data_IF_101227535010
#
_entry.id   IF_101227535010
#
_cell.length_a   1.000
_cell.length_b   1.000
_cell.length_c   1.000
_cell.angle_alpha   90.00
_cell.angle_beta   90.00
_cell.angle_gamma   90.00
#
_symmetry.space_group_name_H-M   'P 1'
#
loop_
_entity.id
_entity.type
_entity.pdbx_description
1 polymer ?
#
# COMPACT_ATOMS: atom_id res chain seq x y z
N UNK A 1 -10.98 -1.23 21.32
CA UNK A 1 -9.95 -1.15 20.35
C UNK A 1 -10.82 -0.82 18.88
N UNK A 2 -10.57 0.30 18.07
CA UNK A 2 -10.69 0.57 16.99
C UNK A 2 -10.60 -0.58 16.12
N UNK A 3 -11.71 -1.27 15.19
CA UNK A 3 -11.80 -2.36 14.04
C UNK A 3 -11.06 -1.71 12.99
N UNK A 4 -9.62 -2.05 12.09
CA UNK A 4 -9.47 -1.71 11.11
C UNK A 4 -9.47 -2.99 9.93
N UNK A 5 -10.12 -2.90 9.31
CA UNK A 5 -10.65 -3.78 8.21
C UNK A 5 -9.51 -3.10 6.43
N UNK A 6 -9.11 -3.98 5.54
CA UNK A 6 -8.43 -3.67 4.56
C UNK A 6 -8.67 -4.40 3.71
N UNK A 7 -8.60 -4.13 2.12
CA UNK A 7 -8.72 -4.99 0.95
C UNK A 7 -7.59 -4.48 0.49
N UNK A 8 -6.94 -5.14 -0.23
CA UNK A 8 -6.17 -4.88 -1.91
C UNK A 8 -6.08 -6.54 -2.42
N UNK A 9 -7.79 -6.26 -3.30
CA UNK A 9 -7.51 -7.77 -3.88
C UNK A 9 -6.58 -7.65 -5.20
N UNK A 10 -5.93 -8.93 -5.38
CA UNK A 10 -5.13 -9.19 -6.29
C UNK A 10 -5.40 -10.22 -7.29
N UNK A 11 -5.27 -10.34 -8.56
CA UNK A 11 -5.07 -12.08 -8.88
C UNK A 11 -4.16 -12.77 -8.25
N UNK A 12 -4.45 -13.89 -8.64
CA UNK A 12 -3.42 -15.21 -8.25
C UNK A 12 -3.37 -15.23 -9.73
N UNK A 13 -1.96 -15.69 -10.29
CA UNK A 13 -1.06 -16.20 -11.43
C UNK A 13 -0.31 -17.24 -11.23
N UNK A 14 -0.36 -18.32 -11.76
CA UNK A 14 0.65 -19.70 -11.57
C UNK A 14 0.82 -19.89 -10.03
N UNK A 15 -0.44 -20.41 -9.19
CA UNK A 15 -0.58 -19.92 -7.80
C UNK A 15 0.53 -18.73 -7.15
N UNK A 16 0.45 -17.53 -8.00
CA UNK A 16 1.33 -16.96 -7.11
C UNK A 16 0.27 -15.10 -7.25
N UNK A 17 0.41 -14.46 -5.97
CA UNK A 17 -0.21 -13.39 -5.41
C UNK A 17 1.00 -12.51 -4.42
N UNK A 18 0.54 -11.34 -4.45
CA UNK A 18 1.65 -10.41 -4.53
C UNK A 18 1.01 -9.86 -2.62
N UNK A 19 2.04 -9.65 -1.83
CA UNK A 19 1.42 -8.86 -0.69
C UNK A 19 0.77 -8.05 -0.60
N UNK A 20 -0.22 -7.53 0.09
CA UNK A 20 -0.69 -6.08 0.27
C UNK A 20 0.22 -5.25 0.48
N UNK A 21 1.14 -4.58 0.12
CA UNK A 21 2.42 -3.78 -0.04
C UNK A 21 1.47 -2.52 0.88
N UNK A 22 1.02 -2.04 -0.16
CA UNK A 22 0.62 -0.53 0.20
C UNK A 22 -0.03 -0.31 1.72
N UNK A 23 -0.80 -1.20 1.53
CA UNK A 23 -1.67 -1.41 2.86
C UNK A 23 -0.40 -1.92 4.08
N UNK A 24 0.25 -3.03 3.87
CA UNK A 24 1.14 -2.96 5.15
C UNK A 24 2.19 -1.83 5.27
N UNK A 25 2.33 -1.07 4.50
CA UNK A 25 3.11 0.49 4.76
C UNK A 25 2.38 1.00 5.46
N UNK A 26 1.63 1.20 5.64
CA UNK A 26 0.53 2.07 5.97
C UNK A 26 0.46 1.86 7.08
N UNK A 27 -0.09 0.10 7.62
CA UNK A 27 0.19 -0.26 8.86
C UNK A 27 1.43 -0.37 10.07
N UNK A 28 2.43 -0.72 9.34
CA UNK A 28 3.61 -0.46 9.33
C UNK A 28 3.95 1.21 10.27
N UNK A 29 3.35 1.83 9.24
CA UNK A 29 3.63 3.56 9.90
C UNK A 29 2.57 3.77 11.01
N UNK A 30 1.38 3.31 10.77
CA UNK A 30 0.56 3.83 11.93
C UNK A 30 1.31 3.06 13.07
N UNK A 31 1.48 1.62 12.93
CA UNK A 31 2.45 1.34 14.57
C UNK A 31 3.77 2.11 15.17
N UNK A 32 4.45 2.83 14.44
CA UNK A 32 5.01 3.73 15.10
C UNK A 32 4.71 4.46 15.55
N UNK A 33 3.63 4.82 15.56
CA UNK A 33 2.98 6.08 16.23
C UNK A 33 2.29 5.79 17.82
N UNK A 34 3.04 5.87 18.79
CA UNK A 34 3.02 5.33 19.80
C UNK A 34 1.27 5.73 20.07
N UNK A 35 0.78 6.58 20.08
CA UNK A 35 -0.33 7.79 21.15
C UNK A 35 -1.49 6.85 20.23
N UNK A 36 -1.54 6.95 18.60
CA UNK A 36 -2.26 6.64 17.59
C UNK A 36 -2.19 4.66 18.03
N UNK A 37 -0.97 4.14 17.30
CA UNK A 37 -1.22 2.49 17.28
C UNK A 37 -2.52 1.96 18.15
N UNK A 38 -1.69 2.06 19.69
CA UNK A 38 -2.64 1.67 21.25
C UNK A 38 -4.26 1.55 20.55
N UNK A 39 -4.34 2.06 19.89
CA UNK A 39 -6.09 2.56 20.11
C UNK A 39 -7.11 1.63 18.71
N UNK A 40 -5.84 1.31 17.76
CA UNK A 40 -6.09 0.71 16.38
C UNK A 40 -5.85 -0.59 16.30
N UNK A 41 -6.91 -1.69 15.76
CA UNK A 41 -6.23 -3.10 15.42
C UNK A 41 -6.67 -3.30 14.14
N UNK A 42 -5.47 -3.80 13.23
CA UNK A 42 -5.62 -4.35 12.13
C UNK A 42 -5.67 -5.47 11.91
N UNK A 43 -6.67 -5.82 11.02
CA UNK A 43 -6.80 -6.98 10.84
C UNK A 43 -6.79 -7.62 9.56
N UNK A 44 -6.33 -9.16 9.27
CA UNK A 44 -6.43 -9.40 8.03
C UNK A 44 -6.47 -8.97 6.62
N UNK A 45 -5.86 -8.31 6.01
CA UNK A 45 -6.11 -7.76 4.78
C UNK A 45 -6.55 -8.62 3.83
N UNK A 46 -7.86 -8.14 3.23
CA UNK A 46 -8.62 -9.07 1.95
C UNK A 46 -7.41 -9.08 0.85
N UNK A 47 -7.23 -10.09 0.30
CA UNK A 47 -6.33 -10.16 -0.93
C UNK A 47 -6.91 -11.00 -1.72
N UNK A 48 -7.47 -12.11 -1.47
CA UNK A 48 -8.09 -13.07 -2.37
C UNK A 48 -9.67 -12.25 -2.61
N UNK A 49 -9.92 -12.62 -4.06
CA UNK A 49 -11.14 -12.41 -4.98
C UNK A 49 -11.89 -13.42 -4.84
N UNK A 50 -11.66 -14.21 -4.29
CA UNK A 50 -12.98 -15.51 -3.90
C UNK A 50 -13.58 -15.45 -2.20
N UNK A 51 -14.43 -15.43 -1.98
CA UNK A 51 -15.34 -15.65 -0.71
C UNK A 51 -15.23 -13.81 -0.50
N UNK A 52 -15.96 -13.52 -1.70
CA UNK A 52 -16.22 -12.10 -1.21
C UNK A 52 -17.44 -11.42 -0.28
N UNK A 53 -18.82 -12.73 -0.60
CA UNK A 53 -19.55 -12.86 0.17
C UNK A 53 -19.41 -12.97 2.12
N UNK A 54 -18.42 -13.77 2.03
CA UNK A 54 -17.37 -13.86 3.81
C UNK A 54 -16.59 -13.21 4.16
N UNK A 55 -15.95 -12.41 2.95
CA UNK A 55 -15.31 -11.12 3.41
C UNK A 55 -15.95 -9.95 3.94
N UNK A 56 -17.07 -9.52 2.90
CA UNK A 56 -18.27 -8.75 3.10
C UNK A 56 -18.87 -8.66 4.87
N UNK A 57 -19.28 -9.94 4.96
CA UNK A 57 -19.57 -10.27 6.42
C UNK A 57 -18.81 -10.09 7.64
N UNK A 58 -17.36 -10.02 7.66
CA UNK A 58 -16.14 -10.05 8.56
C UNK A 58 -16.20 -8.62 8.75
N UNK A 59 -17.10 -7.50 8.01
CA UNK A 59 -17.21 -6.32 8.06
C UNK A 59 -17.90 -5.82 8.48
N UNK A 60 -18.69 -6.49 9.16
CA UNK A 60 -20.53 -5.86 9.69
C UNK A 60 -20.04 -5.49 11.39
N UNK A 61 -18.86 -5.39 11.57
CA UNK A 61 -18.39 -4.67 12.92
C UNK A 61 -17.19 -3.86 12.78
N UNK A 62 -17.06 -3.60 11.66
CA UNK A 62 -15.62 -2.96 11.06
C UNK A 62 -16.02 -1.32 10.92
N UNK A 63 -14.79 -1.01 12.01
CA UNK A 63 -15.05 1.17 12.58
C UNK A 63 -14.48 1.35 11.21
N UNK A 64 -12.85 0.99 10.59
CA UNK A 64 -12.60 1.94 9.32
C UNK A 64 -12.17 0.36 8.61
N UNK A 65 -12.78 0.92 7.51
CA UNK A 65 -12.27 0.05 6.33
C UNK A 65 -11.21 0.74 5.07
N UNK A 66 -10.01 0.25 4.98
CA UNK A 66 -9.00 1.00 4.09
C UNK A 66 -9.02 -0.12 2.67
N UNK A 67 -9.30 0.88 1.60
CA UNK A 67 -9.32 0.23 0.54
C UNK A 67 -7.54 0.71 -0.08
N UNK A 68 -6.84 -0.11 -0.49
CA UNK A 68 -5.97 0.18 -1.73
C UNK A 68 -6.42 0.23 -3.40
N UNK A 69 -6.51 1.03 -3.97
CA UNK A 69 -7.40 1.19 -5.04
C UNK A 69 -6.08 1.26 -6.17
N UNK A 70 -6.52 0.06 -7.21
CA UNK A 70 -5.64 -0.01 -8.46
C UNK A 70 -6.55 -0.28 -9.53
N UNK A 71 -5.87 -0.02 -10.95
CA UNK A 71 -6.75 -0.29 -12.57
C UNK A 71 -7.52 -1.37 -12.18
N UNK A 72 -6.66 -2.48 -11.90
CA UNK A 72 -6.63 -4.07 -11.67
C UNK A 72 -8.07 -4.77 -10.72
N UNK A 73 -7.98 -4.03 -9.43
CA UNK A 73 -8.98 -4.23 -8.64
C UNK A 73 -10.01 -3.30 -8.50
N UNK A 74 -10.11 -2.50 -9.19
CA UNK A 74 -11.10 -1.09 -8.50
C UNK A 74 -12.75 -1.52 -8.86
N UNK A 75 -13.47 -2.40 -9.91
CA UNK A 75 -14.53 -3.39 -9.51
C UNK A 75 -14.57 -3.73 -8.65
N UNK A 76 -13.71 -4.88 -8.54
CA UNK A 76 -14.33 -5.44 -7.08
C UNK A 76 -14.10 -5.12 -5.33
N UNK A 77 -13.36 -3.95 -5.70
CA UNK A 77 -13.02 -2.98 -4.27
C UNK A 77 -14.08 -1.88 -4.30
N UNK A 78 -14.78 -1.80 -5.15
CA UNK A 78 -15.85 -0.57 -5.37
C UNK A 78 -17.09 -1.41 -5.31
N UNK A 79 -17.74 -2.50 -5.39
CA UNK A 79 -18.54 -3.34 -4.93
C UNK A 79 -18.46 -3.57 -3.61
N UNK A 80 -17.39 -4.52 -3.35
CA UNK A 80 -17.05 -4.78 -1.97
C UNK A 80 -17.55 -3.32 -0.78
N UNK A 81 -16.40 -2.41 -1.02
CA UNK A 81 -17.14 -1.27 -0.11
C UNK A 81 -18.43 -1.02 -0.12
N UNK A 82 -19.17 -0.82 -1.10
CA UNK A 82 -20.66 -0.77 -1.51
C UNK A 82 -21.06 -1.79 -0.45
N UNK A 83 -20.82 -2.69 -0.80
CA UNK A 83 -22.23 -4.00 -0.15
C UNK A 83 -21.36 -3.86 1.68
N UNK A 84 -20.57 -3.48 2.06
CA UNK A 84 -19.83 -3.19 3.24
C UNK A 84 -20.68 -1.79 3.80
N UNK A 85 -20.81 -1.21 2.91
CA UNK A 85 -21.61 0.46 3.85
C UNK A 85 -22.94 -0.17 3.80
N UNK A 86 -23.34 -1.15 3.27
CA UNK A 86 -24.72 -1.56 3.49
C UNK A 86 -25.17 -2.26 4.64
N UNK A 87 -24.43 -3.46 4.77
CA UNK A 87 -24.49 -4.08 6.05
C UNK A 87 -23.92 -3.40 7.39
N UNK A 88 -23.34 -2.24 6.82
CA UNK A 88 -22.36 -1.11 7.98
C UNK A 88 -22.23 -0.21 7.62
N UNK A 89 -23.47 0.61 7.75
CA UNK A 89 -23.54 2.32 7.09
C UNK A 89 -22.80 3.14 8.45
N UNK A 90 -22.28 2.76 9.58
CA UNK A 90 -21.05 3.34 10.76
C UNK A 90 -19.64 3.28 10.20
N UNK A 91 -19.36 2.18 8.96
CA UNK A 91 -17.73 2.20 8.40
C UNK A 91 -17.76 3.16 8.20
N UNK A 92 -16.33 4.12 8.17
CA UNK A 92 -15.71 4.87 7.80
C UNK A 92 -14.75 4.42 6.63
N UNK A 93 -15.02 4.02 5.07
CA UNK A 93 -14.99 3.75 3.95
C UNK A 93 -13.86 4.68 3.64
N UNK A 94 -12.34 4.62 3.03
CA UNK A 94 -11.37 5.15 3.08
C UNK A 94 -10.91 4.62 1.97
N UNK A 95 -11.05 5.08 0.35
CA UNK A 95 -10.22 5.26 -0.49
C UNK A 95 -8.70 5.67 -0.59
N UNK A 96 -7.66 5.07 -1.45
CA UNK A 96 -6.14 5.78 -1.51
C UNK A 96 -5.70 4.51 -3.05
N UNK A 97 -4.94 5.29 -3.42
CA UNK A 97 -3.94 4.38 -4.34
C UNK A 97 -4.23 5.08 -6.06
N UNK A 98 -3.23 4.56 -6.73
CA UNK A 98 -3.56 5.44 -8.63
C UNK A 98 -5.10 5.80 -8.58
N UNK A 99 -5.71 4.94 -8.34
CA UNK A 99 -7.38 5.20 -8.89
C UNK A 99 -7.92 5.90 -8.64
N UNK A 100 -7.52 6.71 -7.51
CA UNK A 100 -8.50 7.71 -7.39
C UNK A 100 -8.16 8.82 -8.14
N UNK A 101 -9.18 9.75 -8.75
CA UNK A 101 -8.98 10.80 -9.57
C UNK A 101 -8.59 11.96 -9.06
N UNK A 102 -7.73 12.94 -9.57
CA UNK A 102 -7.10 14.00 -9.11
C UNK A 102 -8.74 15.23 -9.20
N UNK A 103 -9.49 15.32 -10.17
CA UNK A 103 -10.55 15.69 -10.16
C UNK A 103 -11.72 15.10 -9.57
N UNK A 104 -12.56 15.09 -8.14
CA UNK A 104 -13.03 14.49 -7.12
C UNK A 104 -14.56 14.46 -7.47
N UNK A 105 -15.13 15.99 -8.40
CA UNK A 105 -16.01 16.72 -8.34
C UNK A 105 -17.68 15.47 -8.57
N UNK A 106 -17.15 14.99 -9.56
CA UNK A 106 -18.04 13.61 -9.26
C UNK A 106 -18.40 12.09 -8.69
N UNK A 107 -16.82 11.99 -8.74
CA UNK A 107 -16.20 10.66 -7.56
C UNK A 107 -17.26 10.35 -6.55
N UNK A 108 -17.89 11.24 -5.66
CA UNK A 108 -18.71 10.88 -4.62
C UNK A 108 -20.30 10.57 -4.77
N UNK A 109 -20.84 11.16 -6.27
CA UNK A 109 -21.86 11.17 -6.48
C UNK A 109 -21.99 9.54 -7.03
N UNK A 110 -21.10 9.13 -7.81
CA UNK A 110 -20.81 8.01 -8.12
C UNK A 110 -20.56 6.75 -7.03
N UNK A 111 -19.48 6.89 -6.12
CA UNK A 111 -19.27 6.50 -4.87
C UNK A 111 -19.61 7.17 -3.66
N UNK A 112 -21.02 7.04 -3.77
CA UNK A 112 -21.57 7.23 -2.30
C UNK A 112 -21.18 6.65 -1.15
N UNK A 113 -20.93 5.60 -1.20
CA UNK A 113 -20.38 4.70 -0.14
C UNK A 113 -18.90 4.97 0.34
N UNK A 114 -18.30 5.84 -0.30
CA UNK A 114 -16.74 5.77 0.29
C UNK A 114 -17.00 7.26 1.08
N UNK A 115 -16.50 7.47 2.37
CA UNK A 115 -16.28 8.60 2.94
C UNK A 115 -15.08 9.70 2.99
N UNK A 116 -13.76 8.62 2.46
CA UNK A 116 -12.74 9.68 2.54
C UNK A 116 -12.12 8.87 1.39
N UNK A 117 -11.70 9.91 -0.01
CA UNK A 117 -10.96 10.09 -0.99
C UNK A 117 -9.41 9.92 -0.37
N UNK A 118 -7.98 9.48 -0.98
CA UNK A 118 -6.77 10.05 -0.11
C UNK A 118 -5.88 10.15 -1.74
N UNK A 119 -5.40 11.13 -1.63
CA UNK A 119 -4.66 11.49 -2.85
C UNK A 119 -2.92 11.72 -2.17
N UNK A 120 -2.04 10.99 -3.06
CA UNK A 120 -0.71 11.18 -3.08
C UNK A 120 -0.33 10.24 -1.91
N UNK A 121 1.26 10.40 -1.15
CA UNK A 121 1.52 9.49 -0.41
C UNK A 121 0.68 9.31 1.31
N UNK A 122 0.26 8.12 1.24
CA UNK A 122 -0.28 7.34 2.33
C UNK A 122 -0.01 7.64 3.75
N UNK A 123 1.38 7.23 3.64
CA UNK A 123 1.67 7.27 5.43
C UNK A 123 1.60 7.93 6.32
N UNK A 124 1.67 9.33 6.24
CA UNK A 124 1.37 10.76 6.79
C UNK A 124 0.28 10.79 6.97
N UNK A 125 -0.76 10.53 5.96
CA UNK A 125 -2.19 10.78 5.73
C UNK A 125 -2.88 10.71 6.31
N UNK A 126 -2.80 8.52 6.80
CA UNK A 126 -3.86 7.81 7.45
C UNK A 126 -3.61 7.77 8.53
N UNK A 127 -1.86 8.03 9.39
CA UNK A 127 -1.91 8.45 10.58
C UNK A 127 -2.66 9.62 10.61
N UNK A 128 -2.90 10.85 9.93
CA UNK A 128 -3.38 12.12 10.40
C UNK A 128 -4.96 11.82 10.38
N UNK A 129 -5.55 10.47 9.98
CA UNK A 129 -7.28 10.81 9.60
C UNK A 129 -7.32 10.01 10.58
N UNK A 130 -6.73 9.11 11.52
CA UNK A 130 -6.38 8.32 12.66
C UNK A 130 -6.58 9.20 13.66
N UNK A 131 -5.89 10.11 13.82
CA UNK A 131 -5.72 10.66 14.92
C UNK A 131 -6.88 11.85 14.89
N UNK A 132 -7.95 12.12 13.82
CA UNK A 132 -8.67 13.10 13.42
C UNK A 132 -10.20 11.96 14.13
N UNK A 133 -9.94 10.34 13.68
CA UNK A 133 -10.77 9.60 13.83
C UNK A 133 -10.67 9.79 15.57
N UNK A 134 -9.88 9.79 15.84
CA UNK A 134 -10.32 9.33 17.92
C UNK A 134 -10.61 10.76 18.19
N UNK A 135 -10.65 12.06 17.55
CA UNK A 135 -11.08 13.25 18.46
C UNK A 135 -12.40 13.57 18.34
N UNK A 136 -12.71 13.72 17.29
CA UNK A 136 -13.98 14.18 16.86
C UNK A 136 -14.73 14.04 15.14
N UNK A 137 -13.82 13.40 14.44
CA UNK A 137 -13.98 12.69 13.33
C UNK A 137 -13.81 14.44 12.24
N UNK A 138 -13.28 15.34 12.64
CA UNK A 138 -13.64 16.38 11.72
C UNK A 138 -11.95 16.50 11.04
N UNK A 139 -11.88 16.18 9.80
CA UNK A 139 -10.35 15.82 8.63
C UNK A 139 -10.43 17.18 8.60
N UNK A 140 -11.06 18.52 8.27
CA UNK A 140 -10.77 19.54 7.51
C UNK A 140 -9.70 19.85 7.59
N UNK A 141 -8.79 19.91 8.60
CA UNK A 141 -7.14 19.81 8.67
C UNK A 141 -6.64 18.77 8.72
N UNK A 142 -6.94 17.81 7.80
CA UNK A 142 -5.75 16.62 7.46
C UNK A 142 -5.83 16.65 5.98
N UNK A 143 -4.56 17.28 5.23
CA UNK A 143 -4.21 17.65 4.12
C UNK A 143 -3.92 16.66 2.70
N UNK A 144 -4.50 16.43 1.98
CA UNK A 144 -4.23 15.37 0.96
C UNK A 144 -5.47 14.48 0.92
N UNK A 145 -6.59 15.07 1.64
CA UNK A 145 -7.75 14.11 1.44
C UNK A 145 -8.93 15.06 0.54
N UNK A 146 -9.95 13.89 0.12
CA UNK A 146 -11.58 14.65 -0.63
C UNK A 146 -12.60 14.12 0.78
N UNK A 147 -13.47 14.81 0.82
CA UNK A 147 -14.96 14.20 1.29
C UNK A 147 -15.58 14.92 0.61
N UNK A 148 -16.88 14.25 0.04
CA UNK A 148 -18.33 14.31 -0.27
C UNK A 148 -18.41 16.21 -0.25
N UNK A 149 -18.20 16.74 1.25
CA UNK A 149 -18.38 18.28 1.27
C UNK A 149 -17.16 18.95 1.36
N UNK A 150 -16.28 18.57 1.12
CA UNK A 150 -14.63 19.54 0.90
C UNK A 150 -13.81 18.65 0.23
N UNK A 151 -12.33 19.41 -0.08
CA UNK A 151 -11.25 19.03 -0.47
C UNK A 151 -9.94 20.08 0.21
N UNK A 152 -9.13 19.06 0.49
CA UNK A 152 -7.89 19.92 1.09
C UNK A 152 -7.00 19.86 0.49
N UNK A 153 -5.92 20.82 1.08
CA UNK A 153 -5.14 21.38 0.00
C UNK A 153 -3.97 19.45 0.23
N UNK A 154 -3.40 19.70 -0.76
CA UNK A 154 -2.14 18.64 -0.99
C UNK A 154 -0.82 18.39 0.51
N UNK A 155 -1.26 16.48 0.60
CA UNK A 155 -0.28 16.85 1.33
C UNK A 155 1.54 16.82 0.66
N UNK A 156 2.07 17.70 1.52
CA UNK A 156 3.50 17.44 0.96
C UNK A 156 4.21 16.00 1.21
N UNK A 157 4.83 15.89 -0.29
CA UNK A 157 5.63 14.58 -0.13
C UNK A 157 6.66 14.65 0.51
N UNK A 158 6.58 13.00 1.76
CA UNK A 158 7.77 12.54 2.40
C UNK A 158 8.95 12.62 1.13
N UNK A 159 9.90 13.65 2.07
CA UNK A 159 11.28 13.68 1.62
C UNK A 159 12.43 13.19 2.34
N UNK A 160 12.36 12.60 3.54
CA UNK A 160 12.86 11.28 4.11
C UNK A 160 12.27 10.02 4.94
N UNK A 161 12.69 8.69 4.25
CA UNK A 161 12.15 7.59 4.16
C UNK A 161 12.88 7.06 5.34
N UNK A 162 13.42 8.09 6.14
CA UNK A 162 14.24 6.94 7.28
C UNK A 162 13.12 6.50 8.51
N UNK A 163 11.65 7.39 8.39
CA UNK A 163 11.68 7.44 9.70
C UNK A 163 9.93 6.22 8.99
N UNK A 164 9.81 5.52 7.80
CA UNK A 164 8.97 5.09 7.45
C UNK A 164 9.74 3.47 7.49
N UNK A 165 8.83 2.30 8.23
CA UNK A 165 9.27 1.33 8.70
C UNK A 165 9.46 0.21 7.37
N UNK A 166 10.19 -0.91 7.38
CA UNK A 166 10.18 -1.72 6.55
C UNK A 166 8.70 -2.76 6.90
N UNK A 167 7.87 -2.86 5.28
CA UNK A 167 6.90 -3.64 6.14
C UNK A 167 7.74 -5.00 6.03
N UNK A 168 8.24 -5.59 5.47
CA UNK A 168 8.91 -6.69 5.33
C UNK A 168 10.23 -7.00 6.89
N UNK A 169 11.03 -5.64 7.14
CA UNK A 169 11.90 -6.00 8.08
C UNK A 169 11.04 -5.87 9.37
N UNK A 170 9.61 -5.28 9.97
CA UNK A 170 9.00 -5.15 10.79
C UNK A 170 7.64 -6.68 10.61
N UNK A 171 8.16 -7.43 9.82
CA UNK A 171 7.32 -8.34 9.58
C UNK A 171 5.54 -8.30 8.99
N UNK A 172 5.58 -7.20 9.13
CA UNK A 172 4.18 -6.65 9.05
C UNK A 172 3.20 -7.05 7.54
N UNK A 173 3.60 -7.18 6.39
CA UNK A 173 3.20 -8.27 5.50
C UNK A 173 2.65 -9.70 6.15
N UNK A 174 3.20 -10.48 6.68
CA UNK A 174 3.10 -11.88 7.51
C UNK A 174 1.27 -11.38 8.45
N UNK A 175 1.76 -10.38 9.46
CA UNK A 175 0.64 -9.90 10.57
C UNK A 175 -0.07 -9.63 9.67
N UNK A 176 -0.20 -9.00 8.26
CA UNK A 176 -1.91 -8.96 6.92
C UNK A 176 -2.04 -9.96 6.62
N UNK A 177 -1.67 -11.06 6.20
CA UNK A 177 -2.23 -12.07 5.79
C UNK A 177 -1.91 -13.70 6.33
N UNK A 178 -2.32 -14.15 5.39
CA UNK A 178 -2.43 -15.65 6.14
C UNK A 178 -1.20 -16.74 5.41
N UNK A 179 -0.17 -17.44 5.88
CA UNK A 179 0.56 -18.45 4.53
C UNK A 179 -0.96 -19.17 4.28
N UNK A 180 -0.97 -19.50 3.12
CA UNK A 180 -1.70 -20.17 2.54
C UNK A 180 -1.13 -21.41 1.45
N UNK A 181 -1.64 -22.64 1.55
CA UNK A 181 -0.40 -23.71 0.92
C UNK A 181 -0.65 -24.04 -0.26
N UNK A 182 0.44 -24.30 -0.74
CA UNK A 182 0.17 -24.17 -2.49
C UNK A 182 0.07 -22.67 -3.15
N UNK A 183 0.04 -21.43 -2.21
CA UNK A 183 0.35 -20.27 -2.68
C UNK A 183 1.69 -20.01 -2.72
N UNK A 184 2.73 -19.00 -3.64
CA UNK A 184 3.69 -18.39 -3.18
C UNK A 184 3.30 -16.80 -3.20
N UNK A 185 3.95 -16.11 -2.74
CA UNK A 185 3.91 -15.00 -2.31
C UNK A 185 4.97 -14.07 -2.66
N UNK A 186 4.61 -12.87 -3.62
CA UNK A 186 5.56 -12.01 -4.10
C UNK A 186 5.68 -10.68 -3.42
N UNK A 187 6.94 -10.13 -3.76
CA UNK A 187 7.23 -8.96 -2.87
C UNK A 187 7.14 -8.05 -3.87
N UNK A 188 6.56 -7.06 -3.78
CA UNK A 188 6.42 -5.58 -4.09
C UNK A 188 7.77 -5.06 -3.19
N UNK A 189 8.69 -4.74 -4.20
CA UNK A 189 9.54 -3.96 -3.71
C UNK A 189 10.01 -2.67 -4.37
N UNK A 190 10.33 -1.52 -3.68
CA UNK A 190 10.24 -0.12 -4.18
C UNK A 190 11.68 0.16 -3.39
N UNK A 191 12.46 0.45 -3.95
CA UNK A 191 14.22 1.10 -3.76
C UNK A 191 13.93 2.29 -3.75
N UNK A 192 13.16 3.20 -4.55
CA UNK A 192 13.15 4.90 -4.64
C UNK A 192 11.79 4.99 -4.92
N UNK A 193 11.61 6.43 -4.97
CA UNK A 193 9.85 6.78 -5.47
C UNK A 193 10.58 8.02 -6.29
N UNK A 194 9.62 8.39 -7.16
CA UNK A 194 10.28 9.85 -8.42
C UNK A 194 10.41 9.15 -9.46
N UNK A 195 10.11 10.11 -10.48
CA UNK A 195 10.90 9.62 -11.79
C UNK A 195 10.99 11.59 -12.41
N UNK A 196 12.50 11.51 -13.08
CA UNK A 196 13.03 12.81 -13.49
C UNK A 196 12.52 12.99 -14.35
N UNK A 197 12.24 11.86 -15.14
CA UNK A 197 12.03 11.98 -17.18
C UNK A 197 10.62 12.62 -17.29
N UNK A 198 9.99 13.28 -18.15
CA UNK A 198 9.09 13.87 -18.56
C UNK A 198 9.10 13.27 -19.79
N UNK A 199 8.56 11.94 -20.05
CA UNK A 199 7.75 11.09 -21.73
C UNK A 199 6.33 11.68 -21.53
N UNK A 200 6.46 11.85 -22.90
CA UNK A 200 4.91 12.44 -23.20
C UNK A 200 4.15 11.13 -23.36
N UNK A 201 4.63 10.04 -23.05
CA UNK A 201 3.62 8.82 -22.92
C UNK A 201 3.62 8.33 -21.82
N UNK A 202 4.16 8.36 -21.15
CA UNK A 202 4.31 7.86 -19.79
C UNK A 202 2.83 8.63 -18.96
N UNK A 203 1.82 7.31 -18.28
CA UNK A 203 1.02 7.75 -16.82
C UNK A 203 1.79 7.39 -15.69
N UNK A 204 3.19 7.30 -15.24
CA UNK A 204 3.66 6.67 -14.29
C UNK A 204 2.78 7.53 -12.55
N UNK A 205 1.37 8.34 -12.87
CA UNK A 205 1.00 8.72 -12.08
C UNK A 205 1.99 10.28 -12.08
N UNK A 206 1.58 10.68 -10.31
CA UNK A 206 2.18 11.51 -9.59
C UNK A 206 4.20 11.78 -9.41
N UNK A 207 4.70 10.30 -9.90
CA UNK A 207 5.34 10.03 -10.20
C UNK A 207 6.88 10.83 -10.86
N UNK A 208 5.62 11.13 -12.33
CA UNK A 208 6.48 11.47 -13.06
C UNK A 208 7.17 13.13 -12.55
N UNK A 209 8.11 13.91 -13.87
CA UNK A 209 8.99 14.80 -13.39
C UNK A 209 9.23 15.15 -11.75
N UNK A 210 9.41 14.30 -11.28
CA UNK A 210 9.44 14.47 -9.45
C UNK A 210 11.15 14.46 -8.92
N UNK A 211 11.30 14.92 -7.88
CA UNK A 211 12.39 14.64 -7.21
C UNK A 211 12.60 12.89 -6.56
N UNK A 212 13.74 12.56 -6.92
CA UNK A 212 13.86 11.26 -6.90
C UNK A 212 14.58 10.79 -5.32
N UNK A 213 13.72 10.71 -4.54
CA UNK A 213 14.05 9.90 -3.01
C UNK A 213 14.61 8.35 -3.40
N UNK A 214 15.35 7.66 -2.25
CA UNK A 214 15.76 6.45 -2.33
C UNK A 214 15.39 6.04 -0.86
N UNK A 215 15.27 4.45 -0.57
CA UNK A 215 16.16 3.96 0.38
C UNK A 215 17.32 3.78 0.65
N UNK A 216 17.61 3.79 2.25
CA UNK A 216 19.02 3.26 2.78
C UNK A 216 19.41 2.22 2.14
N UNK A 217 20.70 2.19 1.55
CA UNK A 217 21.55 1.15 1.27
C UNK A 217 20.89 -0.01 2.36
N UNK A 218 21.15 0.26 3.85
CA UNK A 218 21.55 -0.85 4.18
C UNK A 218 19.76 -1.41 4.50
N UNK A 219 19.36 -0.39 4.87
CA UNK A 219 17.38 -1.13 4.45
C UNK A 219 17.21 -2.18 3.21
N UNK A 220 17.94 -1.64 2.42
CA UNK A 220 17.58 -2.50 0.98
C UNK A 220 18.28 -3.91 1.03
N UNK A 221 19.65 -3.61 1.30
CA UNK A 221 20.48 -5.14 1.50
C UNK A 221 19.70 -6.10 2.87
N UNK A 222 19.29 -5.25 3.77
CA UNK A 222 18.39 -6.56 4.67
C UNK A 222 16.97 -6.89 3.96
N UNK A 223 16.47 -6.14 3.36
CA UNK A 223 15.17 -6.86 2.85
C UNK A 223 15.68 -7.36 1.76
N UNK A 224 16.56 -7.52 1.35
CA UNK A 224 16.82 -8.94 0.24
C UNK A 224 17.03 -9.83 1.18
N UNK A 225 17.75 -9.73 2.41
CA UNK A 225 18.45 -11.09 3.01
C UNK A 225 16.63 -12.05 3.73
N UNK A 226 15.99 -10.92 4.25
CA UNK A 226 14.88 -10.89 4.62
C UNK A 226 13.55 -11.88 3.44
N UNK A 227 14.27 -11.45 2.15
CA UNK A 227 13.20 -12.58 0.76
C UNK A 227 13.80 -13.68 0.88
N UNK A 228 15.14 -13.72 0.82
CA UNK A 228 15.72 -14.99 1.05
C UNK A 228 15.59 -15.88 2.02
N UNK A 229 15.44 -15.21 3.43
CA UNK A 229 14.99 -16.07 4.59
C UNK A 229 13.70 -16.32 4.44
N UNK A 230 12.48 -15.58 3.84
CA UNK A 230 11.16 -15.77 4.22
C UNK A 230 10.96 -16.91 2.67
N UNK A 231 11.59 -17.34 1.40
CA UNK A 231 12.00 -18.03 0.62
C UNK A 231 10.94 -17.74 -0.58
N UNK A 232 10.79 -16.20 -0.52
CA UNK A 232 10.00 -15.41 -1.73
C UNK A 232 10.64 -15.74 -2.85
N UNK A 233 9.82 -16.10 -3.65
CA UNK A 233 10.62 -17.11 -4.87
C UNK A 233 10.54 -15.79 -5.80
N UNK A 234 9.72 -14.35 -5.89
CA UNK A 234 9.60 -13.14 -6.77
C UNK A 234 9.95 -12.40 -6.00
N UNK A 235 10.60 -11.57 -6.65
CA UNK A 235 10.63 -10.12 -6.73
C UNK A 235 9.54 -9.18 -7.67
N UNK A 236 9.06 -8.06 -7.48
CA UNK A 236 8.41 -7.07 -8.71
C UNK A 236 9.08 -5.78 -7.97
N UNK A 237 10.41 -4.79 -8.35
CA UNK A 237 10.58 -4.21 -8.00
C UNK A 237 9.37 -3.01 -9.05
N UNK A 238 8.78 -2.53 -8.01
CA UNK A 238 7.88 -1.05 -8.11
C UNK A 238 8.70 0.32 -8.84
N UNK A 239 9.97 0.54 -8.68
CA UNK A 239 9.96 1.44 -9.10
C UNK A 239 9.94 1.64 -10.97
N UNK A 240 10.08 3.01 -10.99
CA UNK A 240 9.75 3.83 -12.42
C UNK A 240 11.13 3.37 -13.24
N UNK A 241 12.31 3.25 -12.43
CA UNK A 241 13.21 3.31 -13.23
C UNK A 241 14.42 2.61 -12.31
N UNK A 242 14.82 1.48 -12.52
CA UNK A 242 15.88 0.92 -11.68
C UNK A 242 16.84 0.54 -12.50
N UNK A 243 18.37 1.02 -12.35
CA UNK A 243 19.40 1.22 -12.49
C UNK A 243 19.51 2.98 -12.77
N UNK A 244 18.75 3.50 -12.19
CA UNK A 244 18.94 4.68 -12.46
C UNK A 244 20.26 5.69 -11.37
N UNK A 245 20.31 4.52 -10.17
CA UNK A 245 21.25 4.83 -9.30
C UNK A 245 22.20 3.92 -9.63
N UNK A 246 23.22 3.81 -10.99
CA UNK A 246 23.44 2.53 -11.28
C UNK A 246 24.90 2.04 -10.83
N UNK A 247 25.46 2.91 -9.52
CA UNK A 247 26.42 1.95 -8.37
C UNK A 247 25.55 1.38 -7.64
N UNK A 248 24.92 2.29 -7.10
CA UNK A 248 23.41 1.15 -5.75
C UNK A 248 23.04 0.14 -6.37
N UNK A 249 22.08 0.19 -7.48
CA UNK A 249 21.13 -0.91 -8.03
C UNK A 249 22.25 -2.03 -8.88
N UNK A 250 23.49 -1.90 -9.33
CA UNK A 250 24.72 -2.28 -9.20
C UNK A 250 24.85 -3.89 -7.78
N UNK A 251 25.32 -3.20 -6.80
CA UNK A 251 25.29 -3.42 -5.46
C UNK A 251 23.87 -4.31 -5.08
N UNK A 252 22.89 -3.81 -5.62
CA UNK A 252 21.44 -4.76 -5.35
C UNK A 252 21.59 -5.77 -5.79
N UNK A 253 21.57 -5.44 -7.46
CA UNK A 253 21.83 -6.85 -8.12
C UNK A 253 22.93 -7.88 -7.84
N UNK A 254 23.64 -7.54 -7.19
CA UNK A 254 25.07 -8.26 -6.70
C UNK A 254 24.40 -9.21 -5.53
N UNK A 255 24.07 -8.35 -4.48
CA UNK A 255 23.54 -9.17 -2.99
C UNK A 255 22.13 -9.73 -3.48
N UNK A 256 21.07 -9.69 -4.45
CA UNK A 256 20.14 -10.87 -4.72
C UNK A 256 20.87 -11.87 -5.53
N UNK A 257 21.79 -12.02 -6.25
CA UNK A 257 22.75 -12.61 -6.69
C UNK A 257 23.42 -13.82 -5.82
N UNK A 258 23.94 -13.37 -4.67
CA UNK A 258 24.33 -13.74 -3.40
C UNK A 258 23.81 -14.57 -3.29
N UNK A 259 22.63 -14.06 -2.28
CA UNK A 259 21.64 -14.75 -1.73
C UNK A 259 20.82 -16.02 -2.53
N UNK A 260 20.31 -15.66 -3.51
CA UNK A 260 20.40 -16.98 -4.80
C UNK A 260 20.79 -18.00 -4.85
N UNK A 261 22.69 -17.47 -4.55
CA UNK A 261 23.22 -19.10 -5.04
C UNK A 261 23.72 -19.31 -3.37
N UNK A 262 22.95 -19.09 -2.41
CA UNK A 262 23.54 -18.88 -0.95
C UNK A 262 22.47 -20.19 -0.32
N UNK A 263 20.86 -19.44 -0.67
CA UNK A 263 19.63 -20.25 0.01
C UNK A 263 18.82 -20.53 -0.80
N UNK A 264 18.76 -20.33 -2.45
CA UNK A 264 18.16 -20.86 -3.19
C UNK A 264 16.86 -19.30 -3.54
N UNK A 265 16.65 -18.82 -2.83
CA UNK A 265 16.33 -17.34 -2.76
C UNK A 265 16.55 -15.77 -2.63
N UNK A 266 16.33 -14.83 -3.30
CA UNK A 266 14.70 -14.57 -4.71
C UNK A 266 14.86 -15.31 -6.06
N UNK A 267 14.06 -16.37 -6.56
CA UNK A 267 14.16 -17.01 -8.05
C UNK A 267 14.33 -16.01 -9.02
N UNK A 268 13.74 -14.63 -8.71
CA UNK A 268 13.35 -13.89 -9.57
C UNK A 268 13.06 -12.22 -9.20
N UNK A 269 14.01 -11.99 -10.20
CA UNK A 269 13.53 -10.19 -9.97
C UNK A 269 12.99 -9.95 -11.03
N UNK A 270 12.26 -8.78 -10.89
CA UNK A 270 11.86 -8.23 -12.50
C UNK A 270 12.04 -6.83 -11.68
N UNK A 271 12.01 -5.97 -13.10
CA UNK A 271 12.12 -4.72 -12.84
C UNK A 271 11.79 -3.58 -14.27
N UNK A 272 11.45 -2.51 -13.90
CA UNK A 272 11.21 -1.64 -15.31
C UNK A 272 12.98 -0.72 -15.08
N UNK A 273 13.26 -0.76 -16.44
CA UNK A 273 15.00 -0.73 -16.40
C UNK A 273 15.12 0.73 -17.29
N UNK A 274 15.65 2.08 -16.63
CA UNK A 274 15.52 3.02 -17.28
C UNK A 274 17.21 2.73 -18.26
#
# INVERSE_FOLDING_TARGET
MIKVNSSQFNHIYNNRIHFPYSIALLAGYVKTQKNIHKHFRFEKTFVFRDNLDSNIEQCKDTDILLCSCYVWNWQITTRFAKEVKKINPECTIIFGGPQIPNHIEDFFKEYPFVDIAVHGEGEFIISNIFEAYLKDRNYTNVNGISTKDFTTPPQKRIENFENLPSPYLTNMVWDLVDRVDGISWIASWETNRGCPYLCTFCDWGSATATKMRKWTDERLFKEIEWFADNKIPYIDCCDANFGIYQARDKQLAVKLKEEKLKKGYPQTFRTNWA
#
